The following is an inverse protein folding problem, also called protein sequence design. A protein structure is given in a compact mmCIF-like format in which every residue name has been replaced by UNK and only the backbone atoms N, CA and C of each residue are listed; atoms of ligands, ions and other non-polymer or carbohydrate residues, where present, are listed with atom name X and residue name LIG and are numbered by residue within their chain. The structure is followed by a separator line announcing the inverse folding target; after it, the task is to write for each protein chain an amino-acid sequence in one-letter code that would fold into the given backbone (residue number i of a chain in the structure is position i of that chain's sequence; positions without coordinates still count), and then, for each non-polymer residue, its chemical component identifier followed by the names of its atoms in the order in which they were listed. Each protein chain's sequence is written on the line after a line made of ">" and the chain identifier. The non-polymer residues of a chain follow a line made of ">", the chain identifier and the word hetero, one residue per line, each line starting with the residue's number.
data_IF_825485075026
#
_entry.id   IF_825485075026
#
_cell.length_a   1.000
_cell.length_b   1.000
_cell.length_c   1.000
_cell.angle_alpha   90.00
_cell.angle_beta   90.00
_cell.angle_gamma   90.00
#
_symmetry.space_group_name_H-M   'P 1'
#
loop_
_entity.id
_entity.type
_entity.pdbx_description
1 polymer ?
#
# COMPACT_ATOMS: atom_id res chain seq x y z
N UNK A 1 17.78 15.01 -6.53
CA UNK A 1 17.76 14.52 -4.79
C UNK A 1 18.22 12.89 -4.66
N UNK A 2 19.32 13.19 -3.67
CA UNK A 2 20.22 11.83 -3.45
C UNK A 2 19.30 11.17 -2.39
N UNK A 3 18.55 9.91 -2.95
CA UNK A 3 17.63 9.13 -1.99
C UNK A 3 19.27 8.59 -1.34
N UNK A 4 18.95 8.80 -0.12
CA UNK A 4 20.20 7.94 0.96
C UNK A 4 19.71 6.24 0.99
N UNK A 5 19.99 5.21 0.20
CA UNK A 5 20.31 4.13 0.48
C UNK A 5 20.51 3.48 1.81
N UNK A 6 19.79 3.63 2.91
CA UNK A 6 19.96 3.14 3.90
C UNK A 6 20.36 1.53 3.51
N UNK A 7 21.75 0.83 4.09
CA UNK A 7 21.44 -0.54 4.21
C UNK A 7 20.66 -1.11 5.47
N UNK A 8 19.58 -2.04 5.63
CA UNK A 8 19.04 -2.36 6.73
C UNK A 8 19.26 -4.09 6.40
N UNK A 9 20.17 -4.65 7.65
CA UNK A 9 20.13 -5.96 7.98
C UNK A 9 18.67 -6.89 8.76
N UNK A 10 18.20 -7.36 8.07
CA UNK A 10 16.86 -8.35 8.06
C UNK A 10 17.03 -9.41 8.75
N UNK A 11 16.53 -10.23 9.85
CA UNK A 11 16.36 -11.51 10.24
C UNK A 11 15.18 -12.34 9.46
N UNK A 12 15.48 -13.08 8.32
CA UNK A 12 14.37 -14.09 7.66
C UNK A 12 14.40 -15.16 8.07
N UNK A 13 13.26 -16.01 8.18
CA UNK A 13 13.27 -17.51 8.28
C UNK A 13 14.03 -17.85 7.17
N UNK A 14 14.60 -19.20 7.12
CA UNK A 14 15.24 -19.82 5.63
C UNK A 14 14.21 -20.38 5.04
N UNK A 15 13.24 -20.71 5.16
CA UNK A 15 12.23 -20.99 4.28
C UNK A 15 10.95 -20.03 3.66
N UNK A 16 11.41 -18.84 3.86
CA UNK A 16 10.37 -17.58 3.41
C UNK A 16 12.02 -17.11 2.16
N UNK A 17 13.24 -16.84 2.77
CA UNK A 17 14.32 -16.61 2.08
C UNK A 17 14.62 -17.43 0.73
N UNK A 18 14.31 -19.26 0.74
CA UNK A 18 14.20 -19.74 -0.22
C UNK A 18 13.26 -19.34 -1.21
N UNK A 19 12.34 -19.32 -0.61
CA UNK A 19 10.59 -18.88 -1.38
C UNK A 19 10.80 -17.39 -2.33
N UNK A 20 11.52 -16.91 -1.39
CA UNK A 20 11.91 -15.36 -2.21
C UNK A 20 12.92 -14.89 -3.23
N UNK A 21 13.97 -16.21 -2.87
CA UNK A 21 15.17 -16.54 -4.20
C UNK A 21 14.56 -17.05 -5.33
N UNK A 22 13.75 -18.11 -5.03
CA UNK A 22 13.23 -18.53 -6.29
C UNK A 22 12.10 -17.68 -6.88
N UNK A 23 11.42 -16.97 -6.60
CA UNK A 23 10.40 -16.13 -7.43
C UNK A 23 11.45 -14.45 -7.81
N UNK A 24 12.17 -14.29 -7.35
CA UNK A 24 12.94 -12.50 -7.23
C UNK A 24 13.74 -12.97 -8.05
N UNK A 25 14.89 -14.39 -8.12
CA UNK A 25 16.40 -14.46 -8.24
C UNK A 25 16.91 -13.94 -7.56
N UNK A 26 18.31 -14.11 -7.40
CA UNK A 26 19.45 -13.90 -6.49
C UNK A 26 19.78 -12.23 -6.60
N UNK A 27 19.71 -11.70 -7.72
CA UNK A 27 20.00 -10.39 -7.85
C UNK A 27 18.73 -9.12 -7.05
N UNK A 28 17.86 -9.88 -7.26
CA UNK A 28 16.48 -8.72 -6.84
C UNK A 28 15.89 -9.15 -5.70
N UNK A 29 16.13 -9.49 -4.99
CA UNK A 29 15.66 -9.83 -3.54
C UNK A 29 15.41 -8.78 -2.65
N UNK A 30 16.29 -7.85 -2.69
CA UNK A 30 16.10 -6.43 -1.98
C UNK A 30 14.98 -5.72 -2.54
N UNK A 31 14.81 -5.39 -3.80
CA UNK A 31 13.71 -4.92 -3.96
C UNK A 31 12.05 -5.58 -3.76
N UNK A 32 12.34 -6.93 -4.29
CA UNK A 32 10.98 -7.45 -3.83
C UNK A 32 10.78 -7.24 -2.35
N UNK A 33 11.87 -7.35 -1.36
CA UNK A 33 11.32 -6.98 0.01
C UNK A 33 11.09 -5.92 0.22
N UNK A 34 11.10 -4.86 -0.32
CA UNK A 34 10.65 -3.51 -0.16
C UNK A 34 9.30 -3.02 -0.98
N UNK A 35 9.45 -3.68 -1.88
CA UNK A 35 7.39 -3.84 -2.29
C UNK A 35 6.70 -4.67 -2.11
N UNK A 36 7.34 -5.22 -1.02
CA UNK A 36 6.24 -6.55 -0.39
C UNK A 36 5.66 -5.53 0.96
N UNK A 37 7.01 -4.80 1.68
CA UNK A 37 6.76 -4.15 2.98
C UNK A 37 5.84 -3.10 2.97
N UNK A 38 6.46 -2.44 1.36
CA UNK A 38 5.54 -1.25 0.79
C UNK A 38 4.13 -1.65 0.66
N UNK A 39 3.70 -2.62 0.30
CA UNK A 39 2.09 -3.23 -0.15
C UNK A 39 1.44 -3.48 1.21
N UNK A 40 2.28 -4.08 2.25
CA UNK A 40 1.89 -4.15 3.40
C UNK A 40 1.71 -3.45 4.34
N UNK A 41 2.83 -2.58 4.72
CA UNK A 41 2.65 -1.52 5.83
C UNK A 41 1.82 -0.01 5.31
N UNK A 42 1.58 0.17 4.26
CA UNK A 42 1.25 1.27 3.42
C UNK A 42 -0.12 0.90 2.63
N UNK A 43 -0.47 -0.78 2.86
CA UNK A 43 -1.68 -1.05 2.39
C UNK A 43 -3.00 0.42 3.18
N UNK A 44 -3.43 0.85 2.12
CA UNK A 44 -4.87 1.57 2.60
C UNK A 44 -5.75 0.77 3.30
N UNK A 45 -5.67 0.96 4.40
CA UNK A 45 -6.37 0.33 5.61
C UNK A 45 -7.92 1.11 4.98
N UNK A 46 -9.03 0.73 4.85
CA UNK A 46 -10.31 0.58 4.63
C UNK A 46 -10.45 1.26 6.22
N UNK A 47 -10.54 2.28 6.55
CA UNK A 47 -10.57 2.70 7.84
C UNK A 47 -11.61 2.96 7.91
N UNK A 48 -12.67 2.16 9.25
CA UNK A 48 -13.77 1.87 9.58
C UNK A 48 -14.58 3.51 9.93
N UNK A 49 -13.33 4.56 10.27
CA UNK A 49 -13.41 5.88 10.68
C UNK A 49 -12.43 6.93 9.76
N UNK A 50 -12.98 6.46 8.47
CA UNK A 50 -12.53 7.50 7.60
C UNK A 50 -13.73 8.68 7.45
N UNK A 51 -13.20 9.75 6.91
CA UNK A 51 -13.94 11.45 6.68
C UNK A 51 -14.99 10.02 5.52
N UNK A 52 -16.56 10.42 5.75
CA UNK A 52 -17.33 10.66 4.62
C UNK A 52 -16.76 11.15 3.42
N UNK A 53 -17.02 9.83 2.29
CA UNK A 53 -16.48 10.83 1.13
C UNK A 53 -17.46 11.98 0.89
N UNK A 54 -16.94 13.23 -0.02
CA UNK A 54 -18.16 14.23 -0.17
C UNK A 54 -19.35 13.49 -1.00
N UNK A 55 -20.03 13.65 -0.90
CA UNK A 55 -21.51 13.31 -1.16
C UNK A 55 -21.93 14.29 -2.65
N UNK A 56 -21.82 13.41 -3.67
CA UNK A 56 -22.54 14.19 -4.82
C UNK A 56 -23.72 15.22 -4.76
N UNK A 57 -23.63 16.19 -4.61
CA UNK A 57 -25.16 17.20 -4.34
C UNK A 57 -26.30 17.12 -5.78
N UNK A 58 -25.48 16.39 -6.78
CA UNK A 58 -26.11 16.68 -8.03
C UNK A 58 -27.60 16.02 -7.95
N UNK A 59 -27.75 15.05 -7.12
CA UNK A 59 -29.49 14.25 -6.85
C UNK A 59 -29.99 14.83 -6.19
N UNK A 60 -29.64 16.26 -5.39
CA UNK A 60 -30.79 16.76 -4.09
C UNK A 60 -31.32 17.90 -4.91
N UNK A 61 -32.67 17.25 -4.79
CA UNK A 61 -33.52 17.48 -5.19
C UNK A 61 -34.01 18.81 -4.39
N UNK A 62 -34.11 20.55 -5.32
CA UNK A 62 -33.90 21.70 -5.21
C UNK A 62 -35.78 22.03 -3.99
N UNK A 63 -35.67 23.04 -3.06
CA UNK A 63 -36.70 22.54 -2.31
C UNK A 63 -37.96 23.42 -3.48
N UNK A 64 -37.30 24.01 -4.66
CA UNK A 64 -38.46 25.05 -5.67
C UNK A 64 -39.46 23.81 -6.16
N UNK A 65 -38.80 22.40 -6.68
CA UNK A 65 -39.25 21.46 -7.38
C UNK A 65 -40.44 21.25 -7.00
N UNK A 66 -41.21 21.49 -5.90
CA UNK A 66 -42.72 21.81 -5.30
C UNK A 66 -43.39 22.15 -5.34
N UNK A 67 -43.65 23.18 -6.29
CA UNK A 67 -44.33 24.53 -6.91
C UNK A 67 -45.47 23.45 -8.22
#
# INVERSE_FOLDING_TARGET
>A
MMTEYVRTTIKLREDVYQTLKKQAGAKNISDKINELLIKMLFREKKSLFGTMPETDISDLRDHEDRL
#
